data_IF_136498159657
#
_entry.id   IF_136498159657
#
_cell.length_a   1.000
_cell.length_b   1.000
_cell.length_c   1.000
_cell.angle_alpha   90.00
_cell.angle_beta   90.00
_cell.angle_gamma   90.00
#
_symmetry.space_group_name_H-M   'P 1'
#
loop_
_entity.id
_entity.type
_entity.pdbx_description
1 polymer ?
#
# COMPACT_ATOMS: atom_id res chain seq x y z
N UNK A 1 41.36 -40.47 46.85
CA UNK A 1 39.84 -40.96 46.56
C UNK A 1 38.78 -40.10 45.90
N UNK A 2 37.50 -40.13 45.31
CA UNK A 2 36.48 -38.89 46.08
C UNK A 2 35.71 -40.15 46.80
N UNK A 3 35.07 -39.22 47.40
CA UNK A 3 34.36 -40.54 48.49
C UNK A 3 32.65 -40.41 47.92
N UNK A 4 31.94 -41.48 48.26
CA UNK A 4 30.91 -41.62 47.53
C UNK A 4 29.98 -40.53 47.15
N UNK A 5 29.77 -39.79 48.25
CA UNK A 5 29.31 -38.48 47.76
C UNK A 5 29.75 -37.92 46.74
N UNK A 6 30.44 -37.36 46.83
CA UNK A 6 31.38 -36.36 45.92
C UNK A 6 31.08 -36.98 44.77
N UNK A 7 31.46 -38.31 44.62
CA UNK A 7 30.93 -38.88 42.80
C UNK A 7 29.55 -39.09 42.38
N UNK A 8 28.10 -38.89 43.37
CA UNK A 8 27.49 -38.78 43.29
C UNK A 8 27.13 -37.62 42.97
N UNK A 9 27.29 -36.56 43.41
CA UNK A 9 27.51 -35.18 43.19
C UNK A 9 28.45 -34.45 41.91
N UNK A 10 29.25 -35.33 41.50
CA UNK A 10 29.58 -34.90 40.41
C UNK A 10 28.42 -35.45 39.39
N UNK A 11 28.25 -36.64 39.78
CA UNK A 11 27.16 -37.14 38.20
C UNK A 11 26.15 -36.61 38.31
N UNK A 12 25.18 -35.83 39.39
CA UNK A 12 23.66 -34.72 38.79
C UNK A 12 24.33 -33.79 38.84
N UNK A 13 25.59 -32.86 38.73
CA UNK A 13 26.04 -31.67 37.96
C UNK A 13 26.00 -32.22 36.53
N UNK A 14 26.71 -33.60 35.81
CA UNK A 14 26.96 -33.80 35.17
C UNK A 14 25.28 -33.88 34.45
N UNK A 15 24.72 -34.60 35.32
CA UNK A 15 23.13 -34.86 34.40
C UNK A 15 21.95 -33.62 33.94
N UNK A 16 22.32 -32.22 34.81
CA UNK A 16 22.49 -31.40 35.24
C UNK A 16 22.66 -30.42 33.74
N UNK A 17 24.27 -30.74 33.64
CA UNK A 17 24.61 -29.32 32.63
C UNK A 17 24.03 -30.75 31.17
N UNK A 18 24.10 -31.91 31.11
CA UNK A 18 23.19 -31.99 30.10
C UNK A 18 21.77 -32.59 29.40
N UNK A 19 21.19 -32.22 30.56
CA UNK A 19 19.55 -31.44 30.62
C UNK A 19 19.31 -29.96 30.11
N UNK A 20 20.30 -29.15 30.40
CA UNK A 20 20.49 -27.46 30.22
C UNK A 20 21.13 -27.79 28.38
N UNK A 21 22.21 -28.36 28.24
CA UNK A 21 22.93 -28.47 26.57
C UNK A 21 21.21 -29.02 26.14
N UNK A 22 20.25 -30.06 26.26
CA UNK A 22 19.54 -30.55 25.66
C UNK A 22 18.14 -29.44 25.17
N UNK A 23 17.85 -28.85 26.32
CA UNK A 23 17.05 -27.46 26.42
C UNK A 23 17.15 -26.28 25.74
N UNK A 24 18.73 -26.23 25.53
CA UNK A 24 19.25 -25.15 24.48
C UNK A 24 19.51 -25.64 22.98
N UNK A 25 19.41 -26.84 22.70
CA UNK A 25 18.93 -27.25 21.47
C UNK A 25 17.78 -27.49 21.14
N UNK A 26 16.90 -27.39 21.76
CA UNK A 26 15.51 -27.23 21.26
C UNK A 26 14.68 -26.37 21.83
N UNK A 27 14.90 -25.82 22.52
CA UNK A 27 14.18 -24.65 23.49
C UNK A 27 14.00 -23.87 21.82
N UNK A 28 12.65 -23.59 21.80
CA UNK A 28 12.19 -22.86 20.56
C UNK A 28 11.86 -21.83 21.24
N UNK A 29 13.08 -20.66 20.83
CA UNK A 29 12.44 -18.97 21.29
C UNK A 29 11.68 -18.28 21.29
N UNK A 30 10.49 -18.97 20.14
CA UNK A 30 9.51 -18.16 20.33
C UNK A 30 9.51 -17.58 19.10
N UNK A 31 10.98 -17.15 18.08
CA UNK A 31 11.13 -16.27 17.30
C UNK A 31 10.37 -16.02 16.06
N UNK A 32 9.89 -17.41 15.30
CA UNK A 32 9.02 -17.58 14.39
C UNK A 32 7.55 -17.68 14.46
N UNK A 33 6.80 -17.78 15.88
CA UNK A 33 5.73 -17.46 16.24
C UNK A 33 5.08 -16.19 15.78
N UNK A 34 5.11 -14.90 15.76
CA UNK A 34 5.06 -13.75 15.39
C UNK A 34 4.71 -14.08 13.29
N UNK A 35 5.68 -14.70 12.96
CA UNK A 35 5.87 -15.01 11.15
C UNK A 35 4.71 -16.17 11.20
N UNK A 36 3.97 -17.07 12.18
CA UNK A 36 3.08 -18.17 11.69
C UNK A 36 1.78 -17.31 12.02
N UNK A 37 2.01 -16.21 13.14
CA UNK A 37 0.11 -15.54 13.79
C UNK A 37 -0.11 -14.47 12.73
N UNK A 38 0.38 -13.79 11.39
CA UNK A 38 0.32 -13.11 10.25
C UNK A 38 0.33 -13.96 8.90
N UNK A 39 -0.66 -13.75 8.42
CA UNK A 39 -0.99 -14.46 7.21
C UNK A 39 -0.40 -13.25 6.07
N UNK A 40 0.62 -13.45 4.93
CA UNK A 40 0.84 -12.15 4.06
C UNK A 40 -0.65 -11.60 3.43
N UNK A 41 -1.81 -12.10 3.75
CA UNK A 41 -2.96 -11.36 3.41
C UNK A 41 -3.13 -10.33 4.27
N UNK A 42 -2.69 -10.60 5.48
CA UNK A 42 -2.76 -9.12 6.47
C UNK A 42 -2.00 -8.90 6.78
N UNK A 43 -0.87 -8.54 6.25
CA UNK A 43 0.16 -7.74 5.74
C UNK A 43 -0.50 -6.67 5.62
N UNK A 44 -1.23 -5.29 5.89
CA UNK A 44 -1.43 -4.70 6.03
C UNK A 44 -2.21 -3.85 4.87
N UNK A 45 -3.18 -4.04 4.67
CA UNK A 45 -4.55 -3.67 3.66
C UNK A 45 -4.13 -2.15 3.86
N UNK A 46 -4.13 -1.12 3.43
CA UNK A 46 -4.85 0.29 3.63
C UNK A 46 -6.35 0.02 3.08
N UNK A 47 -6.84 0.56 4.29
CA UNK A 47 -8.00 0.96 4.76
C UNK A 47 -8.16 2.73 4.97
N UNK A 48 -9.17 3.07 3.39
CA UNK A 48 -9.31 4.22 3.76
C UNK A 48 -10.34 4.66 4.90
N UNK A 49 -10.80 3.79 5.41
CA UNK A 49 -11.90 4.58 6.78
C UNK A 49 -10.57 4.94 8.13
N UNK A 50 -9.36 3.95 8.03
CA UNK A 50 -9.19 4.32 9.31
C UNK A 50 -8.20 5.14 9.14
N UNK A 51 -7.81 5.87 7.74
CA UNK A 51 -6.83 7.18 7.70
C UNK A 51 -7.73 8.76 8.62
N UNK A 52 -6.93 9.23 9.11
CA UNK A 52 -6.78 10.41 9.91
C UNK A 52 -7.49 11.16 9.29
N UNK A 53 -7.95 12.48 9.91
CA UNK A 53 -9.10 13.53 9.10
C UNK A 53 -7.82 14.45 8.03
N UNK A 54 -7.05 14.97 8.82
CA UNK A 54 -5.78 15.51 7.97
C UNK A 54 -5.00 14.77 6.62
N UNK A 55 -4.97 13.49 7.04
CA UNK A 55 -4.85 12.49 5.77
C UNK A 55 -5.88 12.65 4.54
N UNK A 56 -7.30 12.48 5.10
CA UNK A 56 -8.30 12.56 4.19
C UNK A 56 -8.50 13.64 3.63
N UNK A 57 -8.49 15.22 4.08
CA UNK A 57 -8.10 16.18 3.56
C UNK A 57 -7.37 16.77 2.25
N UNK A 58 -5.64 15.70 3.15
CA UNK A 58 -4.99 16.05 1.81
C UNK A 58 -5.28 15.18 0.35
N UNK A 59 -5.62 13.93 0.83
CA UNK A 59 -6.19 13.17 -0.34
C UNK A 59 -6.97 13.64 -1.00
N UNK A 60 -8.22 14.26 -0.40
CA UNK A 60 -9.55 15.08 -1.14
C UNK A 60 -9.10 16.16 -2.08
N UNK A 61 -7.78 16.80 -1.26
CA UNK A 61 -7.69 18.25 -1.54
C UNK A 61 -6.50 17.76 -3.35
N UNK A 62 -6.02 16.34 -3.45
CA UNK A 62 -5.49 15.99 -4.89
C UNK A 62 -6.92 15.65 -5.66
N UNK A 63 -7.86 15.13 -4.75
CA UNK A 63 -9.26 14.70 -6.01
C UNK A 63 -9.82 15.62 -6.30
N UNK A 64 -10.60 16.80 -5.69
CA UNK A 64 -11.15 17.41 -5.43
C UNK A 64 -10.87 18.88 -6.10
N UNK A 65 -9.38 19.62 -5.53
CA UNK A 65 -8.89 21.12 -5.42
C UNK A 65 -9.79 21.72 -5.04
N UNK A 66 -9.64 22.87 -5.41
CA UNK A 66 -10.26 24.10 -4.60
C UNK A 66 -11.95 23.53 -4.15
N UNK A 67 -12.86 22.72 -4.41
CA UNK A 67 -14.12 22.47 -4.15
C UNK A 67 -14.07 21.44 -2.91
N UNK A 68 -12.72 21.15 -2.48
CA UNK A 68 -12.98 20.55 -1.02
C UNK A 68 -12.79 21.65 0.40
N UNK A 69 -12.66 23.04 0.32
CA UNK A 69 -12.36 24.79 0.69
C UNK A 69 -14.02 25.00 0.53
N UNK A 70 -14.34 25.97 1.79
CA UNK A 70 -16.09 26.45 1.65
C UNK A 70 -15.64 27.75 0.49
N UNK A 71 -16.74 28.66 -0.04
CA UNK A 71 -16.15 29.62 -1.18
C UNK A 71 -15.77 30.69 -0.04
N UNK A 72 -15.66 30.95 1.20
CA UNK A 72 -15.72 32.09 2.23
C UNK A 72 -14.01 32.10 2.29
N UNK A 73 -13.83 30.59 2.83
CA UNK A 73 -12.03 29.73 2.16
C UNK A 73 -11.37 30.18 1.33
N UNK A 74 -12.36 30.00 0.39
CA UNK A 74 -11.57 30.07 -1.13
C UNK A 74 -11.07 31.48 -1.19
N UNK A 75 -12.03 32.60 -1.10
CA UNK A 75 -11.87 34.30 -0.69
C UNK A 75 -10.33 34.59 -0.45
N UNK A 76 -10.41 33.95 0.93
CA UNK A 76 -9.66 34.31 1.66
C UNK A 76 -7.87 34.14 1.63
N UNK A 77 -8.25 33.04 0.44
CA UNK A 77 -6.83 32.19 0.16
C UNK A 77 -5.76 32.96 -0.88
N UNK A 78 -4.66 33.22 -0.52
CA UNK A 78 -3.51 33.89 -1.43
C UNK A 78 -3.48 33.33 -2.73
N UNK A 79 -3.37 34.07 -3.28
CA UNK A 79 -3.10 33.34 -4.94
C UNK A 79 -2.57 32.16 -5.27
N UNK A 80 -0.87 32.33 -4.85
CA UNK A 80 0.12 31.63 -5.09
C UNK A 80 -0.50 30.22 -4.31
N UNK A 81 -1.43 30.25 -3.46
CA UNK A 81 -1.52 28.81 -2.59
C UNK A 81 -2.87 28.14 -3.92
N UNK A 82 -3.81 29.17 -4.21
CA UNK A 82 -5.00 28.66 -5.02
C UNK A 82 -4.40 27.75 -6.11
N UNK A 83 -3.15 28.82 -6.90
CA UNK A 83 -2.39 28.03 -8.10
C UNK A 83 -2.08 26.97 -8.06
N UNK A 84 -0.86 26.72 -7.03
CA UNK A 84 -0.51 25.03 -6.45
C UNK A 84 -1.58 24.56 -6.16
N UNK A 85 -2.66 24.77 -5.71
CA UNK A 85 -3.77 23.29 -5.26
C UNK A 85 -4.28 22.98 -7.06
N UNK A 86 -4.81 24.54 -8.13
CA UNK A 86 -5.03 23.84 -9.24
C UNK A 86 -4.38 22.78 -9.81
N UNK A 87 -2.87 23.26 -9.74
CA UNK A 87 -1.68 22.29 -10.75
C UNK A 87 -2.04 20.92 -9.96
N UNK A 88 -1.66 21.24 -8.90
CA UNK A 88 -1.51 19.66 -8.27
C UNK A 88 -3.13 18.84 -8.60
N UNK A 89 -4.19 19.28 -8.57
CA UNK A 89 -5.60 18.51 -8.47
C UNK A 89 -5.31 18.37 -10.56
N UNK A 90 -5.06 19.52 -11.15
CA UNK A 90 -4.86 18.94 -12.85
C UNK A 90 -4.01 17.81 -12.88
N UNK A 91 -3.09 17.78 -12.42
CA UNK A 91 -2.02 16.65 -12.39
C UNK A 91 -2.49 15.53 -11.82
N UNK A 92 -3.52 15.69 -10.74
CA UNK A 92 -3.83 14.56 -10.11
C UNK A 92 -4.82 13.51 -11.50
N UNK A 93 -6.10 14.62 -11.69
CA UNK A 93 -6.44 13.96 -12.81
C UNK A 93 -6.42 13.56 -14.08
N UNK A 94 -5.04 13.82 -14.45
CA UNK A 94 -4.38 13.58 -15.39
C UNK A 94 -3.79 11.87 -15.33
N UNK A 95 -3.48 12.38 -14.15
CA UNK A 95 -2.93 10.50 -13.77
C UNK A 95 -3.87 10.00 -13.42
N UNK A 96 -4.75 10.52 -13.14
CA UNK A 96 -6.42 8.85 -12.60
C UNK A 96 -7.00 8.93 -14.04
N UNK A 97 -6.88 9.85 -15.35
CA UNK A 97 -7.62 9.57 -16.80
C UNK A 97 -6.50 8.50 -17.43
N UNK A 98 -5.25 8.48 -17.28
CA UNK A 98 -4.01 8.05 -17.98
C UNK A 98 -4.07 6.13 -17.47
N UNK A 99 -4.54 6.33 -15.93
CA UNK A 99 -4.75 5.07 -14.93
C UNK A 99 -5.72 4.27 -15.56
N UNK A 100 -7.02 5.12 -15.70
CA UNK A 100 -8.43 4.90 -16.36
C UNK A 100 -8.03 3.72 -17.58
N UNK A 101 -7.37 4.73 -18.71
CA UNK A 101 -6.93 3.92 -19.77
C UNK A 101 -6.29 2.79 -19.88
N UNK A 102 -5.01 3.10 -19.03
CA UNK A 102 -4.38 1.66 -18.95
C UNK A 102 -5.10 0.20 -18.17
N UNK A 103 -5.88 0.42 -17.47
CA UNK A 103 -7.33 -0.68 -17.17
C UNK A 103 -8.20 -0.87 -17.81
N UNK A 104 -8.70 -0.10 -18.81
CA UNK A 104 -9.99 -0.56 -19.93
C UNK A 104 -8.39 -1.40 -20.76
N UNK A 105 -7.14 -0.50 -21.20
CA UNK A 105 -6.61 -1.88 -22.31
C UNK A 105 -6.51 -3.06 -21.73
N UNK A 106 -5.54 -3.22 -20.32
CA UNK A 106 -5.41 -4.31 -19.67
C UNK A 106 -6.66 -5.23 -19.71
N UNK A 107 -8.27 -4.64 -19.59
CA UNK A 107 -9.42 -5.60 -19.88
C UNK A 107 -10.00 -5.80 -21.02
N UNK A 108 -9.52 -5.12 -22.13
CA UNK A 108 -9.54 -5.39 -23.52
C UNK A 108 -9.11 -6.38 -24.17
N UNK A 109 -7.45 -6.32 -23.46
CA UNK A 109 -6.48 -7.29 -23.87
C UNK A 109 -6.51 -8.46 -23.46
N UNK A 110 -6.86 -8.94 -22.03
CA UNK A 110 -7.85 -10.04 -21.88
C UNK A 110 -9.31 -10.43 -22.63
N UNK A 111 -9.98 -9.58 -22.72
CA UNK A 111 -11.41 -10.05 -23.79
C UNK A 111 -11.06 -10.28 -24.98
N UNK A 112 -9.84 -9.84 -25.79
CA UNK A 112 -9.45 -10.44 -27.09
C UNK A 112 -9.03 -11.73 -26.49
N UNK A 113 -7.98 -11.72 -25.93
CA UNK A 113 -7.56 -13.48 -25.69
C UNK A 113 -8.28 -14.29 -25.65
N UNK A 114 -9.63 -13.73 -24.86
CA UNK A 114 -10.71 -15.30 -24.27
C UNK A 114 -11.56 -15.23 -25.50
N UNK A 115 -11.57 -14.19 -26.60
CA UNK A 115 -12.45 -14.80 -27.90
C UNK A 115 -11.58 -15.12 -28.88
N UNK A 116 -10.39 -14.64 -29.11
CA UNK A 116 -9.82 -14.78 -30.15
C UNK A 116 -8.58 -15.75 -29.95
N UNK A 117 -8.24 -16.56 -28.99
CA UNK A 117 -7.02 -17.25 -28.55
C UNK A 117 -5.70 -16.99 -28.77
N UNK A 118 -4.91 -17.67 -28.86
CA UNK A 118 -3.48 -17.55 -29.33
C UNK A 118 -3.22 -16.59 -30.31
N UNK A 119 -3.88 -16.59 -31.66
CA UNK A 119 -3.68 -15.46 -32.21
C UNK A 119 -3.83 -13.97 -32.37
N UNK A 120 -4.51 -13.75 -31.27
CA UNK A 120 -4.21 -11.92 -30.61
C UNK A 120 -2.99 -12.16 -29.77
N UNK A 121 -2.52 -13.03 -29.54
CA UNK A 121 -0.93 -12.99 -28.53
C UNK A 121 0.58 -11.87 -29.01
N UNK A 122 0.26 -11.93 -30.30
CA UNK A 122 1.58 -10.47 -30.56
C UNK A 122 0.93 -9.07 -30.53
N UNK A 123 -0.37 -9.24 -30.83
CA UNK A 123 -0.91 -8.06 -29.68
C UNK A 123 -1.10 -7.71 -28.49
N UNK A 124 -1.62 -8.70 -27.72
CA UNK A 124 -1.59 -8.52 -26.83
C UNK A 124 0.19 -8.60 -25.69
N UNK A 125 1.08 -8.75 -26.21
CA UNK A 125 2.62 -8.66 -25.74
C UNK A 125 2.80 -7.21 -26.02
N UNK A 126 2.42 -6.64 -26.65
CA UNK A 126 2.13 -4.61 -26.72
C UNK A 126 1.75 -4.78 -25.12
N UNK A 127 2.83 -3.81 -24.55
CA UNK A 127 2.43 -2.96 -22.89
C UNK A 127 1.46 -2.12 -23.17
N UNK A 128 0.48 -2.24 -22.65
CA UNK A 128 -0.47 -1.50 -22.80
C UNK A 128 -0.50 -0.47 -21.80
N UNK A 129 0.82 0.30 -21.57
CA UNK A 129 0.84 1.82 -21.21
C UNK A 129 0.65 2.66 -21.97
N UNK A 130 0.54 2.52 -23.07
CA UNK A 130 0.56 3.62 -24.14
C UNK A 130 -1.25 4.36 -23.67
N UNK A 131 -0.77 5.92 -23.63
CA UNK A 131 -2.11 6.00 -23.18
C UNK A 131 -2.22 7.48 -23.71
N UNK A 132 -3.52 8.11 -23.98
CA UNK A 132 -3.75 9.35 -25.15
C UNK A 132 -4.39 10.32 -24.57
N UNK A 133 -3.29 11.65 -23.88
CA UNK A 133 -3.56 13.00 -23.54
C UNK A 133 -4.90 13.45 -23.78
N UNK A 134 -5.46 13.59 -25.10
CA UNK A 134 -6.38 14.32 -25.14
C UNK A 134 -7.55 13.40 -24.95
N UNK A 135 -7.81 12.30 -25.07
CA UNK A 135 -8.64 11.14 -24.53
C UNK A 135 -9.06 11.48 -23.33
N UNK A 136 -10.64 11.58 -22.81
CA UNK A 136 -10.94 11.49 -21.17
C UNK A 136 -11.55 10.10 -21.13
N UNK A 137 -11.58 9.51 -20.20
CA UNK A 137 -11.92 8.29 -20.23
C UNK A 137 -13.22 8.48 -19.18
N UNK A 138 -14.56 8.58 -19.28
CA UNK A 138 -15.76 8.62 -18.66
C UNK A 138 -16.23 7.32 -18.04
N UNK A 139 -15.41 6.05 -17.70
CA UNK A 139 -15.73 5.02 -17.11
C UNK A 139 -15.58 5.71 -15.48
N UNK A 140 -16.21 4.95 -14.12
CA UNK A 140 -16.59 5.68 -12.82
C UNK A 140 -15.10 4.36 -12.35
N UNK A 141 -14.48 5.20 -11.35
CA UNK A 141 -13.49 3.87 -10.50
C UNK A 141 -14.04 2.95 -9.90
N UNK A 142 -16.04 2.94 -10.13
CA UNK A 142 -16.19 1.44 -9.34
C UNK A 142 -16.17 0.91 -10.56
N UNK A 143 -16.60 1.29 -11.75
CA UNK A 143 -16.66 0.23 -12.73
C UNK A 143 -15.74 -0.33 -13.31
N UNK A 144 -14.48 0.07 -13.24
CA UNK A 144 -13.18 -0.20 -13.53
C UNK A 144 -12.83 -1.18 -11.67
N UNK A 145 -13.76 -1.63 -11.05
CA UNK A 145 -13.11 -2.49 -9.83
C UNK A 145 -11.51 -1.24 -8.70
N UNK A 146 -11.85 -0.53 -9.14
CA UNK A 146 -10.85 -0.01 -8.37
C UNK A 146 -11.53 0.91 -6.91
N UNK A 147 -10.61 1.17 -5.84
CA UNK A 147 -10.86 1.34 -4.58
C UNK A 147 -10.15 2.77 -3.93
N UNK A 148 -10.58 3.30 -3.38
CA UNK A 148 -9.48 5.14 -3.24
C UNK A 148 -8.42 4.54 -2.59
N UNK A 149 -7.97 3.44 -1.69
CA UNK A 149 -7.02 2.67 -1.47
C UNK A 149 -5.87 2.59 -2.38
N UNK A 150 -6.55 2.27 -3.43
CA UNK A 150 -5.59 1.76 -4.58
C UNK A 150 -5.21 3.43 -5.28
N UNK A 151 -6.07 4.33 -5.08
CA UNK A 151 -5.94 5.63 -5.40
C UNK A 151 -4.72 6.32 -4.75
N UNK A 152 -5.05 6.40 -3.95
CA UNK A 152 -4.11 6.68 -2.54
C UNK A 152 -2.73 5.95 -3.15
N UNK A 153 -2.49 4.58 -3.18
CA UNK A 153 -0.96 4.51 -3.76
C UNK A 153 -0.68 4.49 -4.80
N UNK A 154 -1.56 5.17 -5.92
CA UNK A 154 -1.37 5.53 -7.13
C UNK A 154 -0.45 6.87 -6.79
N UNK A 155 -1.56 7.68 -6.02
CA UNK A 155 -1.30 9.05 -6.11
C UNK A 155 0.08 9.36 -5.03
N UNK A 156 0.47 8.47 -4.17
CA UNK A 156 1.83 8.45 -3.83
C UNK A 156 2.92 8.00 -4.26
N UNK A 157 2.88 7.02 -5.57
CA UNK A 157 3.74 6.63 -6.32
C UNK A 157 3.78 7.74 -7.55
N UNK A 158 2.87 8.96 -7.74
CA UNK A 158 3.38 9.94 -8.75
C UNK A 158 4.02 11.18 -7.87
N UNK A 159 4.16 11.13 -6.66
CA UNK A 159 4.12 12.07 -5.80
C UNK A 159 3.34 13.27 -5.23
N UNK A 160 2.03 13.27 -5.80
CA UNK A 160 1.30 13.98 -5.92
C UNK A 160 0.83 14.09 -4.23
N UNK A 161 0.94 13.11 -3.59
CA UNK A 161 1.08 12.34 -2.35
C UNK A 161 2.40 12.55 -0.97
N UNK A 162 2.24 12.49 -0.18
CA UNK A 162 3.89 13.07 0.56
C UNK A 162 4.08 11.20 0.58
N UNK A 163 5.62 11.06 0.68
CA UNK A 163 5.92 9.32 0.73
C UNK A 163 5.66 8.83 2.47
N UNK A 164 5.60 9.69 3.22
CA UNK A 164 5.15 9.92 4.69
C UNK A 164 3.47 10.11 5.30
N UNK A 165 2.94 9.87 3.79
CA UNK A 165 1.74 10.28 4.35
C UNK A 165 0.50 9.40 4.84
N UNK A 166 0.97 7.87 4.58
CA UNK A 166 0.33 6.81 5.88
C UNK A 166 0.77 7.17 7.44
N UNK A 167 1.86 7.66 7.77
CA UNK A 167 2.71 7.90 8.97
C UNK A 167 2.07 9.37 9.59
N UNK A 168 1.58 10.03 8.51
CA UNK A 168 1.21 11.60 9.01
C UNK A 168 0.20 11.36 10.23
N UNK A 169 0.54 12.57 11.42
CA UNK A 169 0.00 12.67 12.81
C UNK A 169 -1.41 13.85 12.04
N UNK A 170 -2.28 13.72 12.98
CA UNK A 170 -3.43 14.97 12.77
C UNK A 170 -2.77 16.44 13.20
N UNK A 171 -2.31 17.21 12.27
CA UNK A 171 -1.94 18.21 12.61
C UNK A 171 -2.48 18.83 13.65
N UNK A 172 -2.70 19.08 15.27
CA UNK A 172 -3.47 19.57 15.98
C UNK A 172 -3.64 20.99 15.44
N UNK A 173 -4.76 21.23 15.25
CA UNK A 173 -5.12 22.91 15.01
C UNK A 173 -6.23 22.69 16.73
#
# INVERSE_FOLDING_TARGET
MLTQDQIKLLETQKNIELLKKRDERYAYYGILQEYQLHSKDELQKLDYKKLNPYQHFLFKRVLHGLNVYTAEEVKSLHWDKKRRIKKVWLRGQEVINEWKQMICNKKVNDLLYRFFGENVRPIIDIPAEETLPDYKNTLTLKDLGLSYEDLILKFMSEGLLPKNFLTLKPNGN
#
